data_IF_885098816578
#
_entry.id   IF_885098816578
#
_cell.length_a   1.000
_cell.length_b   1.000
_cell.length_c   1.000
_cell.angle_alpha   90.00
_cell.angle_beta   90.00
_cell.angle_gamma   90.00
#
_symmetry.space_group_name_H-M   'P 1'
#
loop_
_entity.id
_entity.type
_entity.pdbx_description
1 polymer ?
#
# COMPACT_ATOMS: atom_id res chain seq x y z
N UNK A 1 -8.28 40.06 -3.55
CA UNK A 1 -8.98 39.67 -4.74
C UNK A 1 -8.01 38.15 -5.30
N UNK A 2 -6.69 38.01 -5.05
CA UNK A 2 -5.54 37.04 -5.55
C UNK A 2 -5.66 36.02 -4.27
N UNK A 3 -5.75 36.04 -3.33
CA UNK A 3 -6.20 35.05 -2.52
C UNK A 3 -7.47 34.18 -2.30
N UNK A 4 -8.75 34.87 -2.93
CA UNK A 4 -9.85 34.38 -3.47
C UNK A 4 -9.61 33.59 -4.39
N UNK A 5 -8.79 33.87 -5.67
CA UNK A 5 -9.05 33.01 -7.10
C UNK A 5 -8.00 31.96 -6.73
N UNK A 6 -7.17 31.82 -5.83
CA UNK A 6 -5.64 30.86 -5.66
C UNK A 6 -6.93 29.63 -4.64
N UNK A 7 -7.39 30.28 -3.81
CA UNK A 7 -8.40 28.88 -2.93
C UNK A 7 -9.71 28.65 -3.81
N UNK A 8 -9.98 29.51 -5.02
CA UNK A 8 -10.63 28.94 -5.59
C UNK A 8 -10.81 27.91 -6.80
N UNK A 9 -9.20 28.46 -7.17
CA UNK A 9 -8.84 27.29 -8.15
C UNK A 9 -7.68 26.23 -7.82
N UNK A 10 -7.50 26.39 -6.13
CA UNK A 10 -7.25 25.04 -5.90
C UNK A 10 -8.54 23.97 -5.50
N UNK A 11 -9.66 24.55 -5.15
CA UNK A 11 -11.30 23.69 -5.15
C UNK A 11 -11.27 23.03 -6.10
N UNK A 12 -11.23 23.53 -7.33
CA UNK A 12 -11.76 23.45 -8.54
C UNK A 12 -10.56 22.53 -9.30
N UNK A 13 -9.34 22.38 -8.60
CA UNK A 13 -8.40 21.72 -9.59
C UNK A 13 -8.52 20.18 -8.24
N UNK A 14 -8.86 20.78 -7.26
CA UNK A 14 -9.07 19.40 -6.41
C UNK A 14 -10.53 18.46 -6.75
N UNK A 15 -11.53 19.73 -7.29
CA UNK A 15 -12.46 18.70 -7.76
C UNK A 15 -12.52 18.48 -8.83
N UNK A 16 -11.43 18.15 -9.97
CA UNK A 16 -11.17 18.24 -11.11
C UNK A 16 -10.11 16.89 -10.67
N UNK A 17 -9.31 16.71 -9.76
CA UNK A 17 -8.95 15.53 -9.61
C UNK A 17 -9.71 14.53 -8.60
N UNK A 18 -10.52 14.45 -8.25
CA UNK A 18 -11.60 13.56 -7.51
C UNK A 18 -12.08 13.02 -8.64
N UNK A 19 -12.84 14.23 -9.60
CA UNK A 19 -13.29 13.55 -11.02
C UNK A 19 -13.16 12.52 -11.34
N UNK A 20 -11.50 12.67 -11.63
CA UNK A 20 -10.45 12.32 -13.30
C UNK A 20 -9.86 11.25 -12.31
N UNK A 21 -9.93 11.05 -11.12
CA UNK A 21 -9.53 10.00 -10.56
C UNK A 21 -10.37 8.29 -10.24
N UNK A 22 -11.63 8.43 -10.47
CA UNK A 22 -12.91 7.46 -10.39
C UNK A 22 -12.30 6.01 -11.62
N UNK A 23 -11.28 5.84 -11.75
CA UNK A 23 -10.89 4.63 -12.71
C UNK A 23 -10.78 3.56 -11.38
N UNK A 24 -11.51 2.61 -11.83
CA UNK A 24 -11.75 1.47 -11.01
C UNK A 24 -11.13 0.26 -11.77
N UNK A 25 -10.27 -0.42 -11.18
CA UNK A 25 -10.01 -1.81 -11.56
C UNK A 25 -11.23 -2.77 -12.01
N UNK A 26 -11.55 -3.40 -13.04
CA UNK A 26 -12.79 -3.24 -13.50
C UNK A 26 -13.17 -4.73 -12.65
N UNK A 27 -13.95 -4.53 -12.21
CA UNK A 27 -14.71 -6.13 -11.40
C UNK A 27 -14.81 -7.26 -12.45
N UNK A 28 -14.88 -7.23 -13.40
CA UNK A 28 -15.33 -8.16 -14.62
C UNK A 28 -13.88 -8.77 -15.41
N UNK A 29 -12.91 -8.38 -14.28
CA UNK A 29 -11.80 -9.86 -14.76
C UNK A 29 -11.84 -10.70 -13.82
N UNK A 30 -12.45 -10.17 -12.73
CA UNK A 30 -13.04 -11.24 -12.00
C UNK A 30 -14.42 -12.50 -12.06
N UNK A 31 -15.15 -11.69 -12.62
CA UNK A 31 -16.27 -12.09 -12.86
C UNK A 31 -17.24 -12.66 -14.08
N UNK A 32 -16.55 -13.30 -14.27
CA UNK A 32 -16.75 -13.88 -16.06
C UNK A 32 -17.70 -14.53 -15.86
N UNK A 33 -18.87 -14.50 -17.26
CA UNK A 33 -20.03 -15.13 -17.50
C UNK A 33 -20.45 -16.58 -17.36
N UNK A 34 -19.27 -17.48 -17.80
CA UNK A 34 -19.12 -19.07 -17.73
C UNK A 34 -17.61 -18.91 -17.32
N UNK A 35 -17.72 -19.76 -15.82
CA UNK A 35 -16.65 -19.74 -14.93
C UNK A 35 -15.73 -21.40 -15.12
N UNK A 36 -16.80 -22.30 -15.87
CA UNK A 36 -16.17 -23.48 -16.16
C UNK A 36 -14.93 -23.35 -17.59
N UNK A 37 -15.13 -22.11 -18.42
CA UNK A 37 -14.73 -22.10 -19.78
C UNK A 37 -13.90 -20.43 -19.18
N UNK A 38 -13.49 -19.89 -18.20
CA UNK A 38 -12.48 -18.82 -17.83
C UNK A 38 -11.20 -19.79 -17.46
N UNK A 39 -10.68 -18.39 -17.96
CA UNK A 39 -9.14 -18.64 -17.78
C UNK A 39 -8.40 -18.28 -16.46
N UNK A 40 -7.82 -18.78 -15.50
CA UNK A 40 -7.73 -19.03 -14.47
C UNK A 40 -6.69 -19.20 -13.82
N UNK A 41 -6.14 -18.08 -12.36
CA UNK A 41 -4.90 -18.06 -12.24
C UNK A 41 -5.36 -18.32 -10.28
N UNK A 42 -4.27 -19.21 -9.81
CA UNK A 42 -4.61 -19.58 -8.36
C UNK A 42 -3.80 -18.97 -7.24
N UNK A 43 -4.03 -18.50 -6.32
CA UNK A 43 -2.91 -18.08 -5.40
C UNK A 43 -3.20 -18.40 -4.03
N UNK A 44 -2.49 -18.92 -3.46
CA UNK A 44 -2.72 -19.60 -1.98
C UNK A 44 -2.25 -18.42 -1.19
N UNK A 45 -2.91 -18.04 -0.26
CA UNK A 45 -2.89 -17.51 0.78
C UNK A 45 -2.04 -17.44 1.77
N UNK A 46 -1.29 -18.82 2.01
CA UNK A 46 -0.67 -19.31 3.21
C UNK A 46 0.93 -19.28 2.89
N UNK A 47 1.31 -18.23 2.14
CA UNK A 47 2.46 -17.46 2.67
C UNK A 47 3.06 -17.76 4.03
N UNK A 48 4.90 -17.94 4.06
CA UNK A 48 5.01 -17.78 5.32
C UNK A 48 5.41 -16.65 6.23
N UNK A 49 3.98 -15.83 6.42
CA UNK A 49 4.58 -14.23 6.99
C UNK A 49 3.22 -13.88 7.51
N UNK A 50 3.35 -12.83 8.41
CA UNK A 50 2.35 -12.24 9.09
C UNK A 50 1.68 -11.26 7.77
N UNK A 51 0.21 -10.77 8.45
CA UNK A 51 -1.31 -10.45 7.47
C UNK A 51 -0.65 -9.42 6.59
N UNK A 52 -0.34 -8.59 6.68
CA UNK A 52 0.30 -7.60 5.54
C UNK A 52 0.85 -8.13 4.78
N UNK A 53 1.92 -9.12 4.96
CA UNK A 53 2.88 -9.59 3.88
C UNK A 53 1.90 -10.75 3.25
N UNK A 54 1.25 -11.57 3.80
CA UNK A 54 0.08 -12.34 2.89
C UNK A 54 -0.89 -11.76 2.04
N UNK A 55 -1.11 -9.89 2.68
CA UNK A 55 -2.17 -9.59 1.79
C UNK A 55 -1.24 -8.95 0.46
N UNK A 56 -0.15 -8.21 0.36
CA UNK A 56 0.53 -7.90 0.00
C UNK A 56 0.95 -9.40 -1.09
N UNK A 57 0.89 -10.72 -1.11
CA UNK A 57 1.09 -11.98 -1.43
C UNK A 57 0.11 -12.17 -2.77
N UNK A 58 -1.41 -11.65 -2.44
CA UNK A 58 -2.10 -11.51 -3.09
C UNK A 58 -2.49 -10.27 -3.65
N UNK A 59 -2.19 -9.24 -3.05
CA UNK A 59 -2.01 -7.92 -4.37
C UNK A 59 -1.20 -8.58 -5.34
N UNK A 60 0.02 -9.20 -5.35
CA UNK A 60 0.81 -9.76 -6.47
C UNK A 60 0.78 -10.39 -7.47
N UNK A 61 -0.32 -11.97 -6.88
CA UNK A 61 -1.23 -12.39 -7.68
C UNK A 61 -2.31 -11.51 -8.49
N UNK A 62 -3.00 -10.83 -8.23
CA UNK A 62 -3.91 -9.73 -8.34
C UNK A 62 -3.75 -9.22 -9.53
N UNK A 63 -2.24 -8.53 -9.23
CA UNK A 63 -1.63 -7.68 -10.73
C UNK A 63 -1.44 -8.82 -11.87
N UNK A 64 -0.85 -9.75 -11.77
CA UNK A 64 -0.03 -10.79 -12.38
C UNK A 64 -1.53 -11.26 -13.00
N UNK A 65 -2.94 -12.14 -11.94
CA UNK A 65 -3.74 -12.31 -13.18
C UNK A 65 -4.79 -11.31 -13.57
N UNK A 66 -4.57 -10.00 -13.58
CA UNK A 66 -4.89 -9.01 -14.16
C UNK A 66 -4.28 -8.36 -15.45
N UNK A 67 -2.47 -8.77 -15.45
CA UNK A 67 -2.20 -8.74 -16.61
C UNK A 67 -2.41 -9.44 -17.53
N UNK A 68 -2.34 -10.79 -16.91
CA UNK A 68 -2.49 -12.07 -18.31
C UNK A 68 -3.71 -12.82 -18.70
N UNK A 69 -4.71 -11.64 -17.82
CA UNK A 69 -6.61 -11.75 -17.89
C UNK A 69 -6.74 -12.84 -17.62
N UNK A 70 -6.45 -13.35 -16.55
CA UNK A 70 -7.02 -14.56 -15.89
C UNK A 70 -7.73 -14.05 -14.60
N UNK A 71 -8.83 -15.19 -14.23
CA UNK A 71 -10.06 -14.48 -13.04
C UNK A 71 -8.69 -15.41 -11.90
N UNK A 72 -8.52 -14.43 -10.79
CA UNK A 72 -7.68 -14.49 -9.64
C UNK A 72 -9.24 -15.99 -8.76
N UNK A 73 -8.40 -16.58 -8.97
CA UNK A 73 -8.85 -17.60 -7.43
C UNK A 73 -7.81 -17.87 -6.38
N UNK A 74 -8.82 -17.22 -5.30
CA UNK A 74 -7.75 -17.59 -3.75
C UNK A 74 -8.14 -18.44 -3.11
N UNK A 75 -7.11 -19.05 -3.21
CA UNK A 75 -7.57 -20.65 -1.66
C UNK A 75 -6.93 -19.67 -0.71
N UNK A 76 -8.37 -20.13 0.30
CA UNK A 76 -7.45 -19.54 1.63
C UNK A 76 -7.87 -20.61 2.69
N UNK A 77 -8.44 -21.89 2.51
CA UNK A 77 -8.37 -22.50 3.43
C UNK A 77 -7.20 -22.98 4.50
N UNK A 78 -7.61 -23.15 6.08
CA UNK A 78 -6.74 -23.33 6.49
C UNK A 78 -5.27 -22.32 6.70
N UNK A 79 -5.95 -20.94 6.83
CA UNK A 79 -5.26 -19.62 6.96
C UNK A 79 -5.02 -20.04 8.28
N UNK A 80 -3.58 -18.67 8.50
CA UNK A 80 -3.00 -18.92 9.91
C UNK A 80 -4.08 -18.53 11.15
N UNK A 81 -4.61 -17.26 10.27
CA UNK A 81 -5.13 -15.89 10.96
C UNK A 81 -6.87 -16.41 11.27
N UNK A 82 -7.20 -17.07 10.45
CA UNK A 82 -8.80 -17.47 10.02
C UNK A 82 -8.79 -18.70 9.26
N UNK A 83 -8.94 -20.28 10.71
CA UNK A 83 -9.21 -21.21 9.07
C UNK A 83 -10.54 -21.61 8.27
N UNK A 84 -11.02 -20.99 8.52
CA UNK A 84 -12.02 -20.92 7.46
C UNK A 84 -12.50 -20.08 6.17
N UNK A 85 -11.16 -19.09 6.29
CA UNK A 85 -10.82 -18.73 4.70
C UNK A 85 -11.06 -16.98 5.11
N UNK A 86 -10.87 -16.84 3.69
CA UNK A 86 -10.46 -15.21 3.37
C UNK A 86 -12.37 -14.78 3.49
N UNK A 87 -13.35 -15.41 3.37
CA UNK A 87 -14.51 -14.73 3.51
C UNK A 87 -14.99 -15.06 5.00
N UNK A 88 -14.28 -15.20 6.49
CA UNK A 88 -14.09 -14.82 7.19
C UNK A 88 -14.82 -13.27 7.29
N UNK A 89 -13.50 -12.83 6.81
CA UNK A 89 -13.56 -11.13 7.01
C UNK A 89 -13.73 -10.01 5.61
N UNK A 90 -13.89 -10.64 4.71
CA UNK A 90 -13.35 -10.12 3.29
C UNK A 90 -14.60 -10.54 2.24
N UNK A 91 -15.34 -10.07 1.63
CA UNK A 91 -16.20 -10.51 0.56
C UNK A 91 -15.30 -11.59 -0.48
N UNK A 92 -15.97 -12.58 -1.39
CA UNK A 92 -14.82 -13.14 -2.26
C UNK A 92 -14.12 -12.14 -3.16
N UNK A 93 -13.09 -12.96 -3.80
CA UNK A 93 -12.93 -11.82 -5.21
C UNK A 93 -13.04 -11.83 -5.98
N UNK A 94 -14.56 -13.21 -6.34
CA UNK A 94 -15.23 -13.13 -7.01
C UNK A 94 -16.79 -13.23 -6.50
N UNK A 95 -17.85 -13.03 -7.50
CA UNK A 95 -19.30 -13.37 -7.19
C UNK A 95 -19.50 -14.76 -8.21
N UNK A 96 -19.05 -14.77 -9.28
CA UNK A 96 -19.65 -15.82 -10.35
C UNK A 96 -18.64 -16.57 -10.66
N UNK A 97 -17.22 -16.63 -9.75
CA UNK A 97 -16.34 -17.85 -10.40
C UNK A 97 -15.43 -18.07 -9.38
N UNK A 98 -15.45 -18.59 -8.01
CA UNK A 98 -14.60 -19.11 -7.59
C UNK A 98 -13.93 -20.11 -7.42
N UNK A 99 -14.48 -20.98 -7.98
CA UNK A 99 -13.88 -23.04 -8.30
C UNK A 99 -12.64 -22.80 -9.56
N UNK A 100 -11.93 -23.69 -9.13
CA UNK A 100 -10.95 -23.96 -9.68
C UNK A 100 -10.45 -24.65 -10.70
N UNK A 101 -12.07 -25.71 -11.32
CA UNK A 101 -11.93 -26.74 -11.81
C UNK A 101 -11.37 -25.94 -13.59
N UNK A 102 -10.93 -26.67 -14.37
CA UNK A 102 -10.84 -26.31 -15.65
C UNK A 102 -10.16 -27.92 -16.63
N UNK A 103 -10.23 -27.56 -17.73
CA UNK A 103 -9.76 -29.22 -18.70
C UNK A 103 -8.28 -28.57 -18.39
N UNK A 104 -7.47 -27.95 -18.48
CA UNK A 104 -6.21 -27.97 -17.78
C UNK A 104 -5.67 -27.18 -16.94
N UNK A 105 -4.13 -27.55 -16.05
CA UNK A 105 -4.18 -26.68 -14.93
C UNK A 105 -2.39 -27.43 -14.98
N UNK A 106 -1.53 -26.35 -14.34
CA UNK A 106 -0.16 -26.21 -14.50
C UNK A 106 0.28 -25.30 -13.38
N UNK A 107 1.17 -25.25 -13.14
CA UNK A 107 2.39 -24.72 -12.54
C UNK A 107 2.65 -23.45 -13.47
N UNK A 108 2.89 -22.05 -12.71
CA UNK A 108 3.34 -21.33 -13.56
C UNK A 108 5.15 -21.28 -14.14
N UNK A 109 4.98 -21.02 -15.73
CA UNK A 109 6.15 -21.25 -16.53
C UNK A 109 6.28 -20.20 -17.56
N UNK A 110 5.36 -19.49 -17.44
CA UNK A 110 5.90 -18.44 -18.24
C UNK A 110 4.89 -17.76 -19.03
N UNK A 111 4.40 -16.70 -19.22
CA UNK A 111 3.14 -16.30 -20.05
C UNK A 111 2.97 -17.14 -21.42
N UNK A 112 3.95 -17.03 -22.12
CA UNK A 112 3.99 -17.50 -23.40
C UNK A 112 3.61 -19.17 -23.78
N UNK A 113 4.12 -19.85 -22.51
CA UNK A 113 4.47 -21.11 -22.33
C UNK A 113 3.01 -21.76 -22.02
N UNK A 114 2.04 -20.86 -20.81
CA UNK A 114 1.32 -20.86 -20.47
C UNK A 114 0.08 -20.40 -21.13
N UNK A 115 0.16 -19.86 -22.80
CA UNK A 115 -1.10 -19.90 -23.35
C UNK A 115 -2.42 -20.60 -23.31
N UNK A 116 -2.23 -21.50 -23.30
CA UNK A 116 -3.29 -23.00 -23.49
C UNK A 116 -3.55 -23.61 -22.56
N UNK A 117 -3.01 -23.25 -21.36
CA UNK A 117 -2.99 -23.43 -19.79
C UNK A 117 -4.44 -22.92 -19.21
N UNK A 118 -5.38 -23.52 -19.04
CA UNK A 118 -6.90 -23.14 -18.86
C UNK A 118 -6.16 -22.05 -17.19
N UNK A 119 -5.82 -23.30 -16.16
CA UNK A 119 -5.75 -22.92 -14.94
C UNK A 119 -4.17 -22.95 -14.52
N UNK A 120 -3.53 -21.87 -13.93
CA UNK A 120 -2.26 -21.62 -13.61
C UNK A 120 -1.95 -21.33 -12.51
N UNK A 121 -1.22 -22.18 -11.70
CA UNK A 121 -0.71 -21.88 -10.51
C UNK A 121 0.43 -21.21 -10.29
N UNK A 122 0.06 -19.91 -9.15
CA UNK A 122 1.46 -18.95 -9.31
C UNK A 122 2.28 -19.17 -7.76
N UNK A 123 3.08 -18.90 -7.92
CA UNK A 123 3.95 -18.94 -6.58
C UNK A 123 4.88 -18.49 -5.87
N UNK A 124 4.91 -18.03 -4.98
CA UNK A 124 5.48 -16.47 -4.21
C UNK A 124 6.40 -15.92 -4.96
N UNK A 125 6.41 -14.88 -4.89
CA UNK A 125 7.03 -13.83 -5.63
C UNK A 125 8.50 -14.23 -5.87
N UNK A 126 9.02 -14.96 -4.22
CA UNK A 126 10.46 -15.28 -3.81
C UNK A 126 11.11 -16.45 -5.06
N UNK A 127 10.07 -17.14 -5.39
CA UNK A 127 10.57 -18.13 -6.24
C UNK A 127 9.75 -18.37 -7.25
N UNK A 128 9.08 -17.52 -8.08
CA UNK A 128 8.56 -16.63 -9.15
C UNK A 128 9.65 -16.57 -10.56
N UNK A 129 9.59 -17.58 -11.54
CA UNK A 129 10.26 -17.78 -12.22
C UNK A 129 9.99 -18.20 -13.62
N UNK A 130 9.86 -17.92 -15.15
CA UNK A 130 9.99 -16.47 -15.29
C UNK A 130 9.28 -15.16 -14.61
N UNK A 131 10.12 -14.42 -14.15
CA UNK A 131 9.38 -13.39 -13.64
C UNK A 131 8.49 -12.54 -14.92
N UNK A 132 7.19 -12.15 -14.70
CA UNK A 132 6.23 -11.41 -15.61
C UNK A 132 6.64 -10.14 -15.38
N UNK A 133 6.10 -9.37 -16.69
CA UNK A 133 6.43 -7.63 -16.39
C UNK A 133 5.23 -7.06 -15.33
N UNK A 134 4.19 -7.74 -14.76
CA UNK A 134 3.00 -7.01 -14.38
C UNK A 134 3.38 -7.13 -13.11
N UNK A 135 4.60 -6.37 -12.59
CA UNK A 135 4.98 -6.06 -10.78
C UNK A 135 5.40 -4.97 -10.59
N UNK A 136 5.39 -4.61 -9.20
CA UNK A 136 5.51 -2.90 -8.92
C UNK A 136 6.93 -3.04 -9.56
N UNK A 137 7.40 -1.37 -9.24
CA UNK A 137 6.56 -0.52 -8.56
C UNK A 137 5.96 0.14 -10.53
N UNK A 138 6.12 -0.90 -11.42
CA UNK A 138 5.33 -0.32 -12.96
C UNK A 138 4.09 -0.07 -13.09
N UNK A 139 3.73 1.05 -14.19
CA UNK A 139 2.26 1.22 -13.90
C UNK A 139 1.32 0.90 -15.20
N UNK A 140 0.61 0.59 -15.51
CA UNK A 140 -0.47 0.55 -17.06
C UNK A 140 -0.26 1.79 -17.95
N UNK A 141 0.46 1.22 -18.94
CA UNK A 141 1.25 2.43 -19.86
C UNK A 141 0.03 3.32 -20.72
N UNK A 142 -1.47 2.51 -20.53
CA UNK A 142 -2.58 3.96 -21.35
C UNK A 142 -2.57 4.56 -19.74
N UNK A 143 -2.88 4.20 -18.75
CA UNK A 143 -2.63 5.03 -17.26
C UNK A 143 -1.81 6.36 -16.83
N UNK A 144 -0.45 6.15 -17.58
CA UNK A 144 0.75 6.53 -16.78
C UNK A 144 0.80 8.08 -17.12
N UNK A 145 0.19 8.54 -18.34
CA UNK A 145 0.19 10.22 -18.49
C UNK A 145 -0.89 10.39 -17.91
N UNK A 146 -2.35 10.11 -17.40
CA UNK A 146 -2.82 10.37 -16.35
C UNK A 146 -2.53 10.38 -15.03
N UNK A 147 -2.23 9.35 -14.55
CA UNK A 147 -1.58 9.22 -13.08
C UNK A 147 -0.40 10.02 -12.79
N UNK A 148 0.52 10.52 -13.60
CA UNK A 148 1.52 11.09 -13.42
C UNK A 148 1.40 12.88 -13.62
N UNK A 149 -0.34 13.45 -13.78
CA UNK A 149 -0.50 14.34 -14.09
C UNK A 149 -1.39 14.32 -12.25
N UNK A 150 -2.51 13.42 -12.26
CA UNK A 150 -3.21 13.59 -11.18
C UNK A 150 -2.70 12.85 -9.87
N UNK A 151 -1.32 12.05 -9.44
CA UNK A 151 -0.73 11.51 -8.04
C UNK A 151 0.85 11.79 -7.95
N UNK A 152 1.50 12.19 -7.14
CA UNK A 152 2.65 12.18 -6.79
C UNK A 152 3.72 10.91 -6.77
N UNK A 153 3.19 9.72 -6.63
CA UNK A 153 3.30 8.39 -6.84
C UNK A 153 2.76 7.70 -7.25
N UNK A 154 2.46 7.23 -9.12
CA UNK A 154 1.79 6.51 -9.57
C UNK A 154 1.93 5.52 -9.14
N UNK A 155 2.72 4.57 -8.90
CA UNK A 155 2.94 3.14 -8.32
C UNK A 155 2.25 2.75 -7.18
N UNK A 156 2.36 3.26 -6.20
CA UNK A 156 1.39 3.26 -4.77
C UNK A 156 -0.15 3.08 -5.65
N UNK A 157 -0.36 4.33 -6.01
CA UNK A 157 -1.69 4.27 -6.26
C UNK A 157 -2.57 3.05 -7.41
N UNK A 158 -1.26 2.51 -8.53
CA UNK A 158 -1.94 1.37 -9.01
C UNK A 158 -1.97 0.08 -7.66
N UNK A 159 -0.99 -0.15 -6.89
CA UNK A 159 -1.13 -1.19 -5.87
C UNK A 159 -2.58 -1.08 -4.87
N UNK A 160 -3.21 -0.08 -4.48
CA UNK A 160 -3.69 0.84 -3.68
C UNK A 160 -4.92 0.26 -4.67
N UNK A 161 -5.20 -0.23 -6.04
CA UNK A 161 -6.43 -0.28 -6.79
C UNK A 161 -6.55 -2.08 -6.43
N UNK A 162 -5.91 -2.55 -6.11
CA UNK A 162 -5.99 -4.40 -5.82
C UNK A 162 -6.35 -4.14 -4.64
N UNK A 163 -5.86 -3.51 -3.69
CA UNK A 163 -5.94 -3.40 -2.29
C UNK A 163 -7.12 -2.81 -1.73
N UNK A 164 -7.93 -2.07 -2.54
CA UNK A 164 -9.11 -1.72 -2.33
C UNK A 164 -10.22 -2.35 -2.85
N UNK A 165 -10.19 -3.52 -3.77
CA UNK A 165 -10.84 -4.16 -4.14
C UNK A 165 -10.82 -5.72 -3.26
N UNK A 166 -9.71 -6.38 -2.85
CA UNK A 166 -9.52 -7.22 -1.94
C UNK A 166 -10.17 -6.53 -0.33
N UNK A 167 -9.80 -5.69 0.07
CA UNK A 167 -10.82 -5.21 1.25
C UNK A 167 -11.82 -5.32 1.65
N UNK A 168 -12.50 -4.99 0.96
CA UNK A 168 -13.95 -5.42 0.50
C UNK A 168 -14.62 -5.88 1.50
N UNK A 169 -15.35 -5.51 2.82
CA UNK A 169 -15.44 -5.87 4.25
C UNK A 169 -16.79 -6.69 3.98
N UNK A 170 -16.81 -7.97 4.59
CA UNK A 170 -18.31 -8.72 4.72
C UNK A 170 -19.21 -7.77 5.39
N UNK A 171 -20.43 -7.96 5.62
CA UNK A 171 -21.44 -6.98 6.80
C UNK A 171 -21.62 -6.89 7.69
N UNK A 172 -20.84 -7.67 8.25
CA UNK A 172 -20.57 -7.84 9.69
C UNK A 172 -19.08 -6.91 10.23
N UNK A 173 -17.92 -7.10 9.36
CA UNK A 173 -16.91 -6.46 9.81
C UNK A 173 -17.22 -4.77 9.42
N UNK A 174 -17.70 -4.37 8.42
CA UNK A 174 -18.24 -3.23 8.50
C UNK A 174 -19.04 -2.60 9.50
N UNK A 175 -20.26 -3.61 9.97
CA UNK A 175 -20.82 -3.28 11.47
C UNK A 175 -19.91 -2.63 12.31
N UNK A 176 -18.85 -3.86 12.68
CA UNK A 176 -17.75 -3.57 13.46
C UNK A 176 -17.03 -2.14 13.46
N UNK A 177 -16.48 -1.83 11.90
CA UNK A 177 -16.03 -0.39 11.75
C UNK A 177 -16.68 0.59 12.28
N UNK A 178 -18.08 0.66 11.78
CA UNK A 178 -18.83 1.89 12.09
C UNK A 178 -19.03 2.12 14.23
N UNK A 179 -19.08 0.60 14.40
CA UNK A 179 -19.21 0.51 15.87
C UNK A 179 -18.52 0.52 16.58
N UNK A 180 -16.90 0.79 16.07
CA UNK A 180 -15.38 1.09 16.84
C UNK A 180 -15.04 2.38 16.59
N UNK A 181 -15.83 2.92 14.84
CA UNK A 181 -15.49 4.89 15.16
C UNK A 181 -16.19 5.13 15.73
N UNK A 182 -16.92 4.95 16.29
CA UNK A 182 -18.12 5.71 17.64
C UNK A 182 -17.33 5.58 18.55
N UNK A 183 -17.41 4.39 18.97
CA UNK A 183 -16.89 3.83 20.53
C UNK A 183 -15.21 4.50 20.64
N UNK A 184 -14.67 4.77 19.92
CA UNK A 184 -13.41 5.40 19.98
C UNK A 184 -13.17 6.67 19.64
N UNK A 185 -14.72 7.57 19.74
CA UNK A 185 -14.69 8.90 18.97
C UNK A 185 -13.60 9.03 17.91
N UNK A 186 -13.57 8.69 17.15
CA UNK A 186 -12.88 8.98 16.08
C UNK A 186 -13.40 9.70 15.13
N UNK A 187 -12.37 11.09 14.76
CA UNK A 187 -12.69 11.91 14.73
C UNK A 187 -11.24 13.37 13.70
N UNK A 188 -11.57 13.74 12.74
CA UNK A 188 -10.46 14.86 12.21
C UNK A 188 -10.38 16.33 13.35
N UNK A 189 -9.18 17.35 13.16
CA UNK A 189 -8.17 16.30 12.52
C UNK A 189 -7.06 15.47 13.16
N UNK A 190 -6.99 14.20 13.18
CA UNK A 190 -6.16 12.99 13.67
C UNK A 190 -4.34 12.23 12.88
N UNK A 191 -4.08 12.00 13.63
CA UNK A 191 -2.61 11.66 12.79
C UNK A 191 -2.32 10.20 13.19
N UNK A 192 -2.50 9.58 12.27
CA UNK A 192 -1.37 8.14 12.60
C UNK A 192 -0.80 7.59 12.81
N UNK A 193 -0.30 7.17 14.11
CA UNK A 193 1.01 6.42 14.73
C UNK A 193 1.15 5.25 14.67
N UNK A 194 2.05 4.27 13.38
CA UNK A 194 2.07 3.12 13.73
C UNK A 194 3.48 2.72 14.52
N UNK A 195 4.01 1.92 15.74
CA UNK A 195 4.68 1.85 16.16
C UNK A 195 5.04 0.30 16.45
N UNK A 196 6.00 -0.37 15.50
CA UNK A 196 6.10 -1.92 15.61
C UNK A 196 7.30 -2.30 16.41
N UNK A 197 7.35 -3.47 17.48
CA UNK A 197 8.74 -3.10 18.52
C UNK A 197 8.44 -4.96 18.23
N UNK A 198 7.75 -5.59 19.59
CA UNK A 198 7.77 -7.04 19.33
C UNK A 198 9.27 -7.74 18.44
N UNK A 199 8.80 -8.26 17.57
CA UNK A 199 10.07 -9.45 17.13
C UNK A 199 10.40 -8.93 15.95
N UNK A 200 10.19 -7.84 15.73
CA UNK A 200 10.80 -6.90 14.39
C UNK A 200 12.14 -6.33 14.77
N UNK A 201 12.28 -5.98 15.94
CA UNK A 201 13.49 -5.75 16.57
C UNK A 201 14.87 -6.44 16.56
N UNK A 202 15.82 -5.74 15.87
CA UNK A 202 16.71 -6.57 15.79
C UNK A 202 16.75 -7.56 14.50
N UNK A 203 16.18 -7.83 14.05
CA UNK A 203 15.72 -8.46 12.92
C UNK A 203 15.85 -8.15 11.59
N UNK A 204 14.35 -6.95 11.61
CA UNK A 204 13.78 -6.13 10.40
C UNK A 204 13.60 -5.22 10.27
N UNK A 205 13.95 -4.31 11.34
CA UNK A 205 13.88 -3.04 11.66
C UNK A 205 14.59 -2.73 13.23
N UNK A 206 14.93 -1.46 13.69
CA UNK A 206 15.08 -0.87 14.81
C UNK A 206 14.15 -0.44 15.84
N UNK A 207 14.54 -0.63 16.77
CA UNK A 207 13.70 0.41 18.08
C UNK A 207 13.84 1.77 17.58
N UNK A 208 12.58 2.21 18.07
CA UNK A 208 12.35 3.82 17.56
C UNK A 208 11.33 3.99 18.91
N UNK A 209 12.05 5.28 19.89
CA UNK A 209 11.58 5.54 20.89
C UNK A 209 9.84 6.61 20.32
N UNK A 210 9.15 6.44 21.41
CA UNK A 210 7.97 7.34 20.59
C UNK A 210 8.08 8.62 20.37
N UNK A 211 9.42 9.33 20.74
CA UNK A 211 9.55 10.37 20.84
C UNK A 211 9.71 10.72 19.31
N UNK A 212 10.74 10.16 18.59
CA UNK A 212 11.53 9.92 17.27
C UNK A 212 9.87 10.16 16.44
N UNK A 213 8.43 9.43 16.54
CA UNK A 213 7.26 9.71 15.74
C UNK A 213 7.08 10.53 16.40
N UNK A 214 6.62 11.28 17.93
CA UNK A 214 6.13 12.31 18.21
C UNK A 214 6.35 13.80 18.02
N UNK A 215 8.22 13.94 17.56
CA UNK A 215 8.50 14.74 16.49
C UNK A 215 7.62 15.62 15.53
N UNK A 216 7.42 14.70 14.46
CA UNK A 216 6.93 14.40 13.03
C UNK A 216 5.26 14.98 13.11
N UNK A 217 5.10 14.32 14.13
CA UNK A 217 3.51 14.28 15.16
C UNK A 217 3.31 16.29 15.26
N UNK A 218 4.40 16.34 16.01
CA UNK A 218 4.21 17.76 16.46
C UNK A 218 4.30 18.80 15.18
N UNK A 219 5.15 18.36 13.80
CA UNK A 219 5.39 18.95 12.98
C UNK A 219 4.12 19.17 12.05
N UNK A 220 3.38 18.05 11.65
CA UNK A 220 2.43 18.04 10.83
C UNK A 220 1.24 18.91 11.58
N UNK A 221 1.18 18.33 13.12
CA UNK A 221 -0.22 19.68 13.87
C UNK A 221 0.54 20.84 13.57
N UNK A 222 1.79 21.39 13.70
CA UNK A 222 1.87 23.01 13.34
C UNK A 222 1.49 23.41 11.39
N UNK A 223 2.12 22.28 10.81
CA UNK A 223 1.44 22.31 9.64
C UNK A 223 0.28 22.87 9.35
N UNK A 224 -0.64 22.40 9.94
CA UNK A 224 -1.98 21.58 9.73
C UNK A 224 -2.95 23.34 10.68
N UNK A 225 -2.26 23.50 11.79
CA UNK A 225 -3.07 24.88 12.13
C UNK A 225 -2.81 26.16 11.77
N UNK A 226 -1.99 26.21 10.39
CA UNK A 226 -1.91 27.24 9.67
C UNK A 226 -3.08 27.30 8.98
N UNK A 227 -3.67 26.38 8.31
CA UNK A 227 -4.95 26.04 7.77
C UNK A 227 -5.92 25.72 8.16
N UNK A 228 -6.10 25.04 9.38
CA UNK A 228 -7.35 24.95 9.53
C UNK A 228 -7.41 25.10 11.91
N UNK A 229 -8.50 25.46 12.02
CA UNK A 229 -8.70 25.50 13.40
C UNK A 229 -8.17 23.93 14.03
N UNK A 230 -7.39 23.78 15.10
CA UNK A 230 -7.43 22.59 15.75
C UNK A 230 -7.87 23.04 17.22
N UNK A 231 -9.11 22.11 17.26
CA UNK A 231 -9.57 22.20 18.57
C UNK A 231 -8.87 20.98 19.45
N UNK A 232 -8.47 19.89 18.91
CA UNK A 232 -7.20 19.13 20.03
C UNK A 232 -6.28 18.82 19.16
N UNK A 233 -5.17 18.09 19.24
CA UNK A 233 -4.02 17.16 19.05
C UNK A 233 -4.75 16.15 19.12
N UNK A 234 -5.14 14.89 18.12
CA UNK A 234 -4.83 13.52 18.05
C UNK A 234 -4.62 13.11 17.55
N UNK A 235 -4.07 11.53 18.40
CA UNK A 235 -3.17 10.50 17.80
C UNK A 235 -3.93 9.47 17.62
N UNK A 236 -4.28 8.74 16.16
CA UNK A 236 -4.42 7.04 16.36
C UNK A 236 -3.41 6.50 16.64
N UNK A 237 -3.25 5.70 17.61
CA UNK A 237 -2.01 5.10 18.14
C UNK A 237 -1.81 3.42 17.98
N UNK A 238 -1.43 2.79 16.72
CA UNK A 238 -1.83 1.41 16.61
C UNK A 238 -0.34 1.16 16.92
N UNK A 239 -0.16 -0.36 17.83
CA UNK A 239 1.14 -0.69 18.38
C UNK A 239 0.65 -2.05 18.38
N UNK A 240 1.96 -2.94 18.48
CA UNK A 240 1.52 -3.80 19.09
C UNK A 240 2.57 -4.14 20.28
N UNK A 241 2.85 -3.37 21.05
CA UNK A 241 3.24 -3.21 22.50
C UNK A 241 2.52 -2.50 23.30
N UNK A 242 1.68 -3.13 23.93
CA UNK A 242 0.51 -2.84 25.29
C UNK A 242 0.89 -1.67 26.27
N UNK A 243 2.24 -1.41 26.30
CA UNK A 243 2.59 -0.42 27.12
C UNK A 243 2.81 1.10 26.65
N UNK A 244 3.14 1.37 25.53
CA UNK A 244 3.17 1.88 24.67
C UNK A 244 2.21 3.15 24.77
N UNK A 245 0.48 2.43 25.30
CA UNK A 245 -0.23 3.70 24.84
C UNK A 245 -0.36 4.66 26.21
N UNK A 246 0.37 4.08 27.69
CA UNK A 246 0.25 4.38 28.59
C UNK A 246 1.47 5.36 28.61
N UNK A 247 2.85 4.66 28.55
CA UNK A 247 3.74 5.97 28.02
C UNK A 247 3.88 7.16 27.35
N UNK A 248 3.10 7.32 26.54
CA UNK A 248 2.51 7.98 25.67
C UNK A 248 1.64 9.16 25.92
N UNK A 249 0.97 8.51 26.94
CA UNK A 249 -0.14 9.70 27.55
C UNK A 249 0.37 10.29 28.56
N UNK A 250 1.61 9.61 29.01
CA UNK A 250 2.23 10.48 30.47
C UNK A 250 3.23 11.35 29.84
N UNK A 251 3.97 11.14 28.77
CA UNK A 251 4.94 11.97 28.03
C UNK A 251 4.29 13.22 27.34
N UNK A 252 3.21 12.91 26.83
CA UNK A 252 1.84 14.07 25.77
C UNK A 252 0.82 14.19 26.04
N UNK A 253 0.98 15.03 27.72
CA UNK A 253 -0.57 14.92 28.23
C UNK A 253 -1.30 15.92 27.19
N UNK A 254 -0.86 16.84 26.36
CA UNK A 254 -1.89 17.46 25.86
C UNK A 254 -2.32 16.89 24.68
N UNK A 255 -1.95 15.62 24.02
CA UNK A 255 -2.71 14.87 23.36
C UNK A 255 -3.73 14.43 23.82
N UNK A 256 -4.80 14.27 22.70
CA UNK A 256 -5.55 12.85 22.46
C UNK A 256 -5.22 11.62 22.03
N UNK A 257 -4.81 10.56 22.98
CA UNK A 257 -4.71 9.55 22.19
C UNK A 257 -5.50 8.61 22.03
N UNK A 258 -6.03 8.33 20.57
CA UNK A 258 -7.10 7.52 20.35
C UNK A 258 -6.78 5.99 19.99
N UNK A 259 -6.98 4.83 20.85
CA UNK A 259 -6.26 3.60 20.41
C UNK A 259 -6.98 2.51 21.32
N UNK A 260 -7.18 1.04 21.18
CA UNK A 260 -7.88 0.23 21.30
C UNK A 260 -6.69 -0.85 22.19
N UNK A 261 -6.03 -0.84 23.57
CA UNK A 261 -5.44 -1.38 24.12
C UNK A 261 -5.85 -2.75 23.79
N UNK A 262 -7.01 -3.52 23.62
CA UNK A 262 -6.91 -5.06 23.92
C UNK A 262 -6.47 -5.42 22.79
N UNK A 263 -6.40 -4.40 21.34
CA UNK A 263 -5.68 -4.98 19.86
C UNK A 263 -4.30 -5.17 19.86
N UNK A 264 -3.53 -4.55 20.81
CA UNK A 264 -2.34 -4.37 21.13
C UNK A 264 -1.87 -5.53 21.64
N UNK A 265 -2.41 -6.12 22.85
CA UNK A 265 -2.79 -7.29 23.65
C UNK A 265 -2.77 -8.91 22.46
N UNK A 266 -3.42 -8.45 21.63
CA UNK A 266 -3.77 -9.35 21.07
C UNK A 266 -2.56 -9.76 19.90
N UNK A 267 -2.14 -8.79 19.54
CA UNK A 267 -0.70 -8.83 18.69
C UNK A 267 0.65 -9.21 18.84
N UNK A 268 0.51 -9.97 20.44
CA UNK A 268 1.32 -10.27 20.66
C UNK A 268 1.76 -12.07 20.54
N UNK A 269 2.41 -12.20 19.88
CA UNK A 269 3.07 -13.45 19.84
C UNK A 269 2.46 -14.79 19.65
N UNK A 270 2.17 -14.41 21.26
CA UNK A 270 1.36 -15.69 21.63
C UNK A 270 0.03 -15.93 20.99
N UNK A 271 -1.11 -14.63 20.87
CA UNK A 271 -2.23 -14.37 20.20
C UNK A 271 -2.30 -14.22 18.87
N UNK A 272 -1.16 -13.64 18.27
CA UNK A 272 -1.15 -13.12 16.89
C UNK A 272 -1.45 -13.82 15.68
N UNK A 273 -2.08 -15.35 15.62
CA UNK A 273 -2.52 -15.98 14.60
C UNK A 273 -3.82 -16.37 14.91
N UNK A 274 -4.83 -15.56 15.22
CA UNK A 274 -6.12 -15.83 15.81
C UNK A 274 -6.66 -15.09 15.34
N UNK A 275 -8.56 -15.21 14.93
CA UNK A 275 -9.39 -14.43 14.40
C UNK A 275 -9.33 -13.14 14.94
N UNK A 276 -9.48 -12.83 16.23
CA UNK A 276 -9.51 -11.90 17.05
C UNK A 276 -8.44 -10.67 16.79
N UNK A 277 -6.95 -11.44 16.56
CA UNK A 277 -6.01 -10.76 15.85
C UNK A 277 -5.92 -10.08 14.70
N UNK A 278 -6.27 -11.12 14.16
CA UNK A 278 -6.81 -10.86 12.75
C UNK A 278 -7.41 -9.92 12.41
N UNK A 279 -9.16 -9.28 13.36
CA UNK A 279 -10.01 -8.54 13.44
C UNK A 279 -9.16 -6.90 14.40
N UNK A 280 -8.21 -7.32 14.79
CA UNK A 280 -7.69 -6.28 15.47
C UNK A 280 -6.45 -5.61 14.07
N UNK A 281 -5.90 -6.38 13.71
CA UNK A 281 -4.59 -5.71 12.98
C UNK A 281 -5.71 -4.69 11.67
N UNK A 282 -6.80 -5.97 11.07
CA UNK A 282 -7.46 -4.83 10.16
C UNK A 282 -8.44 -3.53 10.44
N UNK A 283 -8.68 -3.56 11.73
CA UNK A 283 -8.99 -2.00 12.26
C UNK A 283 -8.14 -1.21 12.72
N UNK A 284 -6.66 -1.61 12.96
CA UNK A 284 -5.77 -0.72 12.85
C UNK A 284 -5.29 0.17 11.68
N UNK A 285 -5.17 -1.14 10.60
CA UNK A 285 -4.84 -0.57 9.38
C UNK A 285 -5.87 0.12 8.74
N UNK A 286 -7.27 0.12 9.06
CA UNK A 286 -8.58 0.57 8.51
C UNK A 286 -8.06 2.18 9.48
N UNK A 287 -8.14 2.31 10.80
CA UNK A 287 -8.01 3.57 11.27
C UNK A 287 -6.64 4.47 10.82
N UNK A 288 -5.67 3.88 10.97
CA UNK A 288 -4.64 4.43 10.09
C UNK A 288 -4.46 5.29 8.45
N UNK A 289 -5.45 4.17 8.25
CA UNK A 289 -5.42 4.80 6.41
C UNK A 289 -6.50 5.72 6.67
N UNK A 290 -7.46 5.88 7.58
CA UNK A 290 -8.12 7.45 7.32
C UNK A 290 -7.83 8.46 8.36
N UNK A 291 -6.78 8.63 8.64
CA UNK A 291 -6.23 9.75 9.71
C UNK A 291 -5.58 10.87 8.00
N UNK A 292 -5.28 11.85 8.98
CA UNK A 292 -4.84 12.95 7.69
C UNK A 292 -3.15 13.24 7.48
N UNK A 293 -2.79 11.94 8.28
CA UNK A 293 -1.09 11.81 8.05
C UNK A 293 -0.68 11.09 8.61
N UNK A 294 0.44 10.00 7.99
CA UNK A 294 0.45 8.92 8.43
C UNK A 294 2.31 8.86 9.05
N UNK A 295 2.56 8.68 10.10
CA UNK A 295 4.13 8.50 10.82
C UNK A 295 4.32 6.93 11.24
N UNK A 296 4.83 6.50 10.57
CA UNK A 296 5.85 4.75 10.87
C UNK A 296 6.74 4.85 10.26
N UNK A 297 6.94 3.35 10.60
CA UNK A 297 8.27 2.81 9.98
C UNK A 297 7.21 2.39 8.37
N UNK A 298 8.27 2.15 7.43
CA UNK A 298 7.84 1.83 5.93
C UNK A 298 8.68 0.05 5.82
N UNK A 299 9.39 -0.18 7.33
CA UNK A 299 9.52 -1.33 6.75
C UNK A 299 8.72 -2.28 7.17
N UNK A 300 7.50 -1.71 8.15
CA UNK A 300 6.76 -2.49 8.33
C UNK A 300 5.23 -2.94 7.21
N UNK A 301 5.29 -4.24 7.12
CA UNK A 301 3.96 -4.06 6.02
C UNK A 301 3.06 -3.50 6.34
N UNK A 302 2.45 -3.62 7.61
CA UNK A 302 1.13 -3.06 8.25
C UNK A 302 0.94 -1.53 7.69
N UNK A 303 2.34 -0.66 7.43
CA UNK A 303 2.28 1.11 7.61
C UNK A 303 1.98 1.36 6.25
N UNK A 304 2.71 0.09 4.86
CA UNK A 304 2.39 0.31 3.97
C UNK A 304 1.35 0.08 3.22
N UNK A 305 0.38 -0.86 4.05
CA UNK A 305 -1.14 -1.68 3.35
C UNK A 305 -2.17 -0.28 4.19
N UNK A 306 -1.56 0.60 5.59
CA UNK A 306 -2.59 1.51 5.80
C UNK A 306 -2.49 2.47 4.52
N UNK A 307 -0.59 2.90 4.07
CA UNK A 307 -0.53 3.92 3.46
C UNK A 307 -1.29 3.92 2.01
N UNK A 308 -1.36 2.89 1.27
CA UNK A 308 -1.84 2.42 -0.07
C UNK A 308 -3.26 2.14 0.06
N UNK A 309 -4.02 2.13 1.46
CA UNK A 309 -5.43 2.11 1.18
C UNK A 309 -6.11 3.64 1.40
N UNK A 310 -4.90 4.37 2.11
CA UNK A 310 -5.15 5.97 1.79
C UNK A 310 -4.93 6.34 0.62
N UNK A 311 -4.08 6.27 -0.14
CA UNK A 311 -4.31 6.64 -1.67
C UNK A 311 -5.91 6.29 -2.32
N UNK A 312 -6.33 5.69 -1.70
CA UNK A 312 -7.80 5.47 -2.49
C UNK A 312 -8.97 6.47 -1.66
N UNK A 313 -8.41 7.21 -0.59
CA UNK A 313 -9.32 7.96 -0.08
C UNK A 313 -8.89 9.56 -0.01
N UNK A 314 -8.25 10.20 -0.94
CA UNK A 314 -7.80 10.97 -1.53
C UNK A 314 -7.66 11.28 -2.88
N UNK A 315 -7.46 12.51 -3.44
CA UNK A 315 -7.08 12.56 -5.16
C UNK A 315 -5.44 12.16 -5.04
N UNK A 316 -4.33 12.54 -4.16
CA UNK A 316 -3.47 12.22 -3.95
C UNK A 316 -3.24 12.51 -2.80
N UNK A 317 -2.62 11.25 -1.94
CA UNK A 317 -2.42 11.72 -0.86
C UNK A 317 -1.00 10.71 -0.46
N UNK A 318 0.10 11.00 -1.36
CA UNK A 318 1.33 10.21 -2.08
C UNK A 318 2.83 10.85 -0.69
N UNK A 319 2.25 12.30 -0.66
CA UNK A 319 3.03 13.08 0.35
C UNK A 319 2.59 12.49 1.92
N UNK A 320 1.14 12.20 2.22
CA UNK A 320 0.52 12.05 3.29
C UNK A 320 1.20 11.18 4.04
N UNK A 321 2.65 11.30 4.41
CA UNK A 321 3.32 10.14 5.67
C UNK A 321 4.57 10.39 5.36
N UNK A 322 5.25 10.47 6.97
CA UNK A 322 6.49 10.60 7.24
C UNK A 322 7.07 9.33 7.86
N UNK A 323 8.33 8.27 6.80
CA UNK A 323 8.70 7.33 7.68
C UNK A 323 10.07 7.31 8.34
N UNK A 324 10.07 6.61 9.69
CA UNK A 324 11.55 6.76 10.13
C UNK A 324 12.75 5.90 9.35
N UNK A 325 12.35 5.05 8.56
CA UNK A 325 13.46 3.94 7.88
C UNK A 325 13.03 3.98 6.44
N UNK A 326 12.69 3.14 5.76
CA UNK A 326 12.29 2.86 4.37
C UNK A 326 11.51 4.15 3.60
N UNK A 327 12.48 4.02 2.36
CA UNK A 327 11.09 4.68 1.28
C UNK A 327 9.65 3.41 1.43
N UNK A 328 8.72 3.91 0.34
CA UNK A 328 7.74 2.84 0.08
C UNK A 328 8.63 2.61 -0.96
N UNK A 329 8.15 1.15 -0.93
CA UNK A 329 8.40 -0.64 -1.21
C UNK A 329 7.34 -1.58 -1.37
N UNK A 330 7.57 -2.54 -2.76
CA UNK A 330 6.60 -3.35 -2.39
C UNK A 330 7.27 -4.91 -2.44
N UNK A 331 7.14 -5.76 -1.51
CA UNK A 331 8.08 -6.63 -1.25
C UNK A 331 8.25 -7.33 -2.97
N UNK A 332 9.10 -7.83 -3.06
CA UNK A 332 9.23 -8.74 -5.01
C UNK A 332 9.39 -7.62 -6.08
N UNK A 333 9.18 -6.35 -5.52
CA UNK A 333 9.21 -5.45 -6.76
C UNK A 333 10.42 -5.49 -7.99
N UNK A 334 10.11 -5.18 -9.23
CA UNK A 334 11.77 -4.48 -10.13
C UNK A 334 13.08 -3.41 -9.30
N UNK A 335 13.43 -3.45 -10.16
CA UNK A 335 14.85 -2.20 -9.52
C UNK A 335 13.92 -0.77 -9.51
N UNK A 336 14.01 -0.28 -8.27
CA UNK A 336 13.42 1.01 -7.85
C UNK A 336 14.60 2.11 -8.63
N UNK A 337 14.28 2.66 -9.68
CA UNK A 337 15.13 3.94 -10.21
C UNK A 337 14.31 5.17 -10.03
N UNK A 338 15.98 5.38 -10.20
CA UNK A 338 15.20 7.72 -10.58
C UNK A 338 16.34 7.47 -11.47
N UNK A 339 16.29 9.01 -12.14
CA UNK A 339 17.20 9.63 -12.79
C UNK A 339 17.77 10.74 -12.53
N UNK A 340 19.45 10.90 -12.54
CA UNK A 340 19.86 11.93 -12.39
C UNK A 340 19.71 13.09 -12.94
N UNK A 341 19.11 14.48 -12.89
CA UNK A 341 18.99 15.42 -13.69
C UNK A 341 19.69 16.78 -13.01
N UNK A 342 20.63 16.74 -11.98
CA UNK A 342 21.90 17.58 -11.94
C UNK A 342 22.89 16.86 -11.15
N UNK A 343 24.00 17.79 -11.54
CA UNK A 343 25.44 16.79 -11.52
C UNK A 343 25.75 17.05 -10.20
N UNK A 344 26.33 15.88 -9.47
CA UNK A 344 27.02 16.12 -8.48
C UNK A 344 28.71 15.55 -8.33
N UNK A 345 29.47 16.43 -8.02
CA UNK A 345 30.85 16.06 -7.04
C UNK A 345 30.59 15.69 -6.46
N UNK A 346 31.55 14.18 -6.11
CA UNK A 346 31.04 14.23 -4.14
C UNK A 346 32.23 14.67 -3.26
N UNK A 347 31.78 15.17 -1.82
CA UNK A 347 32.35 15.73 -1.19
C UNK A 347 33.46 14.65 -0.66
N UNK A 348 33.00 13.51 -0.27
CA UNK A 348 34.15 12.58 0.38
C UNK A 348 33.81 11.26 -0.34
N UNK A 349 34.11 10.12 0.50
CA UNK A 349 34.37 9.35 0.11
C UNK A 349 33.40 8.15 -0.29
N UNK A 350 32.14 8.79 0.53
CA UNK A 350 30.47 8.13 0.86
C UNK A 350 30.11 8.71 -0.06
N UNK A 351 29.84 9.52 -0.68
CA UNK A 351 28.99 10.09 -1.87
C UNK A 351 29.77 9.24 -3.40
N UNK A 352 28.62 9.71 -4.22
CA UNK A 352 28.68 9.08 -5.34
C UNK A 352 28.94 10.39 -6.68
N UNK A 353 29.21 10.22 -7.59
CA UNK A 353 29.43 11.06 -8.54
C UNK A 353 27.96 11.22 -9.33
N UNK A 354 27.06 12.20 -9.54
CA UNK A 354 25.79 11.81 -10.73
C UNK A 354 26.36 12.64 -11.79
N UNK A 355 25.86 12.29 -13.13
CA UNK A 355 26.10 13.38 -14.44
C UNK A 355 24.20 13.19 -14.79
N UNK A 356 24.15 14.25 -14.96
CA UNK A 356 22.63 14.16 -15.85
C UNK A 356 22.28 13.06 -16.71
N UNK A 357 20.78 12.41 -16.53
CA UNK A 357 20.89 11.14 -17.26
C UNK A 357 21.08 9.77 -16.91
N UNK A 358 22.10 9.69 -15.71
CA UNK A 358 22.54 8.76 -15.11
C UNK A 358 21.29 8.05 -14.62
N UNK A 359 21.56 6.47 -14.52
CA UNK A 359 20.05 5.69 -13.92
C UNK A 359 20.68 5.14 -12.56
N UNK A 360 19.93 5.68 -11.02
CA UNK A 360 20.51 5.38 -9.38
C UNK A 360 19.18 4.57 -9.58
N UNK A 361 19.73 3.49 -9.21
CA UNK A 361 19.10 2.04 -8.08
C UNK A 361 19.38 3.30 -6.88
N UNK A 362 17.82 3.42 -6.23
CA UNK A 362 17.74 3.57 -4.97
C UNK A 362 17.43 2.32 -3.79
N UNK A 363 18.23 2.84 -2.57
CA UNK A 363 18.39 1.90 -1.76
C UNK A 363 16.98 2.42 -0.14
N UNK A 364 17.72 3.63 -0.21
CA UNK A 364 16.54 4.45 0.85
C UNK A 364 16.85 6.25 0.69
N UNK A 365 15.92 7.06 1.13
CA UNK A 365 16.32 8.28 1.81
C UNK A 365 16.83 7.98 3.13
N UNK A 366 17.68 9.07 3.49
CA UNK A 366 18.04 8.93 5.28
C UNK A 366 17.46 10.44 5.72
N UNK A 367 16.67 10.84 5.06
CA UNK A 367 15.47 12.37 5.14
C UNK A 367 16.12 13.46 5.80
N UNK A 368 17.56 13.40 6.00
CA UNK A 368 19.04 14.58 6.01
C UNK A 368 19.06 15.45 5.19
N UNK A 369 18.79 15.06 3.99
CA UNK A 369 18.91 15.48 2.44
C UNK A 369 19.95 15.04 1.22
N UNK A 370 19.98 13.58 2.16
CA UNK A 370 20.92 12.47 1.26
C UNK A 370 19.83 11.21 1.28
N UNK A 371 20.17 10.52 -0.08
CA UNK A 371 19.12 9.62 -0.26
C UNK A 371 20.86 8.59 -0.54
N UNK A 372 20.02 7.10 -0.50
CA UNK A 372 21.88 6.36 -0.50
C UNK A 372 21.18 5.58 -1.91
N UNK A 373 22.00 4.81 -3.02
CA UNK A 373 21.64 4.23 -4.10
C UNK A 373 22.80 3.61 -5.08
N UNK A 374 22.74 3.27 -5.85
CA UNK A 374 23.99 3.09 -6.66
C UNK A 374 24.24 3.96 -8.13
N UNK A 375 24.71 3.99 -8.49
CA UNK A 375 24.88 4.67 -10.28
C UNK A 375 24.99 3.33 -10.60
N UNK A 376 24.41 3.06 -11.27
CA UNK A 376 24.13 2.23 -12.47
C UNK A 376 25.51 2.17 -13.84
N UNK A 377 25.50 3.14 -14.51
CA UNK A 377 26.28 3.49 -14.77
C UNK A 377 27.87 3.26 -14.76
N UNK A 378 28.50 3.14 -13.41
CA UNK A 378 29.54 3.48 -12.59
C UNK A 378 29.63 2.37 -12.21
N UNK A 379 28.45 1.59 -11.75
CA UNK A 379 28.62 0.37 -10.56
C UNK A 379 29.30 1.14 -8.89
N UNK A 380 28.59 2.11 -8.68
CA UNK A 380 29.52 2.36 -7.78
C UNK A 380 28.27 2.53 -6.53
N UNK A 381 28.03 2.65 -5.57
CA UNK A 381 27.31 2.99 -4.24
C UNK A 381 27.37 3.66 -3.40
N UNK A 382 26.97 4.56 -2.94
CA UNK A 382 27.04 5.39 -1.95
C UNK A 382 25.90 6.88 -1.68
N UNK A 383 26.31 7.51 -1.25
CA UNK A 383 25.20 9.16 -0.91
C UNK A 383 25.07 9.58 -2.00
N UNK A 384 23.97 10.48 -1.86
CA UNK A 384 23.61 11.31 -3.24
C UNK A 384 22.44 12.41 -2.49
N UNK A 385 22.64 13.33 -2.80
CA UNK A 385 21.72 14.70 -2.75
C UNK A 385 20.19 14.45 -2.92
N UNK A 386 19.06 14.04 -2.30
CA UNK A 386 17.90 13.58 -3.06
C UNK A 386 16.93 14.53 -4.14
N UNK A 387 17.30 15.60 -4.17
CA UNK A 387 17.16 17.18 -4.78
C UNK A 387 17.38 16.86 -6.20
N UNK A 388 18.66 16.17 -6.26
CA UNK A 388 19.44 15.79 -7.48
C UNK A 388 19.11 15.31 -8.61
N UNK A 389 17.61 14.19 -8.14
CA UNK A 389 17.14 12.86 -8.91
C UNK A 389 15.83 13.42 -9.12
N UNK A 390 15.04 12.33 -9.96
CA UNK A 390 13.41 12.42 -10.13
C UNK A 390 13.59 10.78 -10.18
N UNK A 391 12.08 10.74 -10.05
CA UNK A 391 11.88 8.61 -10.16
C UNK A 391 11.61 8.57 -11.80
N UNK A 392 11.76 7.85 -11.76
CA UNK A 392 11.65 6.82 -13.37
C UNK A 392 10.60 5.89 -13.40
N UNK A 393 9.37 6.77 -13.68
CA UNK A 393 8.19 5.92 -14.27
C UNK A 393 8.41 4.86 -15.06
N UNK A 394 8.23 3.70 -14.40
CA UNK A 394 7.97 2.25 -15.63
C UNK A 394 6.38 1.61 -15.73
N UNK A 395 6.50 2.18 -16.94
CA UNK A 395 5.42 1.64 -17.59
C UNK A 395 5.51 -0.02 -18.46
N UNK A 396 4.36 -0.66 -17.92
CA UNK A 396 4.27 -1.90 -18.57
C UNK A 396 2.94 -1.85 -19.78
N UNK A 397 2.63 -2.26 -20.67
CA UNK A 397 1.27 -3.16 -21.54
C UNK A 397 0.35 -3.61 -20.70
N UNK A 398 -0.52 -3.36 -20.05
CA UNK A 398 -1.46 -4.00 -19.42
C UNK A 398 -3.00 -4.45 -20.65
N UNK A 399 -3.60 -5.22 -20.20
CA UNK A 399 -4.69 -5.17 -21.19
C UNK A 399 -6.02 -3.81 -20.43
N UNK A 400 -6.38 -3.42 -21.74
CA UNK A 400 -7.28 -2.43 -21.32
C UNK A 400 -8.89 -2.88 -20.89
N UNK A 401 -9.11 -3.79 -21.25
CA UNK A 401 -10.63 -4.64 -20.61
C UNK A 401 -11.55 -3.45 -21.20
N UNK A 402 -12.02 -3.48 -22.85
CA UNK A 402 -12.87 -2.64 -23.11
C UNK A 402 -14.39 -2.49 -23.14
N UNK A 403 -14.49 -4.17 -22.61
CA UNK A 403 -15.70 -4.52 -22.40
C UNK A 403 -16.01 -3.64 -21.25
N UNK A 404 -15.33 -4.10 -20.52
CA UNK A 404 -15.88 -3.27 -19.17
C UNK A 404 -16.28 -1.44 -18.79
N UNK A 405 -16.06 -0.61 -19.50
CA UNK A 405 -16.49 0.61 -20.08
C UNK A 405 -18.02 0.55 -20.95
N UNK A 406 -18.06 -0.19 -21.58
CA UNK A 406 -19.11 -0.62 -21.79
C UNK A 406 -20.24 -0.98 -21.21
N UNK A 407 -20.05 -1.67 -20.17
CA UNK A 407 -21.10 -2.15 -19.35
C UNK A 407 -21.52 -0.73 -17.97
N UNK A 408 -20.22 -0.07 -17.64
CA UNK A 408 -20.16 0.80 -16.95
C UNK A 408 -21.36 1.88 -17.50
N UNK A 409 -21.24 2.35 -18.87
CA UNK A 409 -22.12 3.42 -19.05
C UNK A 409 -23.64 2.98 -19.31
N UNK A 410 -23.81 1.58 -19.63
CA UNK A 410 -25.33 0.77 -19.48
C UNK A 410 -26.24 0.76 -18.71
N UNK A 411 -25.12 0.73 -17.64
CA UNK A 411 -25.71 0.96 -15.72
C UNK A 411 -26.06 2.45 -15.56
N UNK A 412 -25.17 3.37 -16.08
CA UNK A 412 -25.71 5.17 -15.92
C UNK A 412 -26.60 5.61 -16.83
N UNK A 413 -27.31 5.07 -17.96
CA UNK A 413 -28.32 4.80 -18.34
C UNK A 413 -29.81 4.48 -17.72
#
# INVERSE_FOLDING_TARGET
FFFFFFFHSQRRANDWRWKKNKNKVSPQNQNPPDCSKARKLVCNINKGCGYGCQLHHVVYCFMIAYGTQRTLILESHNWRYAPGGWETVFLPVSNTCTDRSGASTGHWSGEAHDKDVQVVELPIVDSLHPRPPYLPLAIPEDLAPRLQRLHGDPSVWWVSQFVKYLVRPQAWLEKEIQQTTAKLGFKHPIIGVHVRRTDKVGTEAAFHPIEEYMKHVEEQFQLLARRANLDKKRVYLATDDPSLLQEAKTKYPDYEFISDNSISWSAGLHNRYTENSLRGVILDIHFLSQTDFLVCTFSSQVCRVAYEIMQTLHPDASSYFYSLDDIYYFGGQNAHNQIAIYPHQPRNSEDIPLEPGDVIGVAGNHWDGYSKGINRKLGRTGLYPSYKVKEKIETVKYPLYPEADKLLNSQNK
#
